data_IF_928002438882
#
_entry.id   IF_928002438882
#
_cell.length_a   1.000
_cell.length_b   1.000
_cell.length_c   1.000
_cell.angle_alpha   90.00
_cell.angle_beta   90.00
_cell.angle_gamma   90.00
#
_symmetry.space_group_name_H-M   'P 1'
#
loop_
_entity.id
_entity.type
_entity.pdbx_description
1 polymer ?
#
# COMPACT_ATOMS: atom_id res chain seq x y z
N UNK A 1 8.86 57.53 31.85
CA UNK A 1 8.15 57.20 30.47
C UNK A 1 7.41 55.57 31.19
N UNK A 2 6.30 55.64 30.65
CA UNK A 2 5.36 54.44 31.42
C UNK A 2 5.05 53.69 30.40
N UNK A 3 5.40 52.16 29.82
CA UNK A 3 4.58 51.52 29.00
C UNK A 3 3.70 50.81 29.20
N UNK A 4 2.28 50.94 28.23
CA UNK A 4 1.38 50.20 28.54
C UNK A 4 1.48 48.84 28.82
N UNK A 5 0.28 48.02 29.53
CA UNK A 5 0.04 46.60 29.49
C UNK A 5 -0.71 46.37 28.35
N UNK A 6 -0.32 44.98 28.13
CA UNK A 6 -1.03 44.22 26.46
C UNK A 6 -2.73 43.68 26.85
N UNK A 7 -2.94 43.72 25.83
CA UNK A 7 -4.68 43.61 25.98
C UNK A 7 -4.74 41.43 26.10
N UNK A 8 -5.42 41.98 27.18
CA UNK A 8 -5.59 39.83 27.22
C UNK A 8 -6.83 40.06 26.49
N UNK A 9 -6.98 38.48 25.80
CA UNK A 9 -8.03 37.86 25.21
C UNK A 9 -8.30 36.71 25.94
N UNK A 10 -9.27 36.19 26.36
CA UNK A 10 -10.63 36.33 25.73
C UNK A 10 -11.73 35.07 25.74
N UNK A 11 -12.63 34.83 26.37
CA UNK A 11 -13.43 33.90 26.89
C UNK A 11 -13.79 32.83 25.97
N UNK A 12 -13.50 31.34 26.50
CA UNK A 12 -14.02 30.13 26.29
C UNK A 12 -15.46 29.57 25.67
N UNK A 13 -16.01 29.39 24.67
CA UNK A 13 -17.52 29.12 24.69
C UNK A 13 -18.04 27.88 25.36
N UNK A 14 -18.88 27.84 25.91
CA UNK A 14 -19.80 27.72 27.01
C UNK A 14 -20.71 26.75 26.05
N UNK A 15 -20.58 25.43 26.26
CA UNK A 15 -21.43 24.15 25.58
C UNK A 15 -23.00 24.21 26.10
N UNK A 16 -23.65 24.34 24.88
CA UNK A 16 -25.15 23.96 25.28
C UNK A 16 -25.86 22.71 25.80
N UNK A 17 -26.56 23.09 26.94
CA UNK A 17 -26.75 21.85 27.97
C UNK A 17 -27.43 20.59 27.22
N UNK A 18 -27.55 19.56 27.78
CA UNK A 18 -28.68 18.46 27.44
C UNK A 18 -30.14 18.88 28.05
N UNK A 19 -31.19 18.38 27.18
CA UNK A 19 -32.46 18.73 28.14
C UNK A 19 -32.84 16.76 28.83
N UNK A 20 -33.82 17.61 29.98
CA UNK A 20 -34.21 16.32 30.88
C UNK A 20 -34.90 15.69 30.45
N UNK A 21 -34.79 14.11 31.14
CA UNK A 21 -35.29 12.98 31.09
C UNK A 21 -37.12 12.95 31.50
N UNK A 22 -38.18 12.67 30.69
CA UNK A 22 -39.04 12.52 31.42
C UNK A 22 -40.04 11.54 31.51
N UNK A 23 -40.85 11.44 32.73
CA UNK A 23 -40.76 10.26 33.55
C UNK A 23 -42.23 9.55 33.04
N UNK A 24 -42.55 8.21 32.85
CA UNK A 24 -43.63 7.42 33.09
C UNK A 24 -44.85 7.64 32.30
N UNK A 25 -45.49 6.68 31.46
CA UNK A 25 -46.57 6.43 31.62
C UNK A 25 -47.56 5.52 30.23
N UNK A 26 -48.09 4.51 29.88
CA UNK A 26 -48.88 3.87 29.07
C UNK A 26 -48.46 2.72 28.09
N UNK A 27 -48.82 1.75 28.33
CA UNK A 27 -49.28 0.20 27.55
C UNK A 27 -50.37 0.68 26.78
N UNK A 28 -50.38 -0.07 25.71
CA UNK A 28 -51.08 -0.65 24.86
C UNK A 28 -50.96 -2.09 23.87
N UNK A 29 -51.39 -2.93 24.39
CA UNK A 29 -51.83 -3.96 24.10
C UNK A 29 -51.63 -4.53 22.52
N UNK A 30 -50.80 -5.86 22.53
CA UNK A 30 -50.66 -6.33 21.17
C UNK A 30 -51.71 -7.09 20.36
N UNK A 31 -51.60 -6.95 19.42
CA UNK A 31 -52.89 -8.05 18.33
C UNK A 31 -52.78 -10.02 18.29
N UNK A 32 -53.79 -10.44 18.00
CA UNK A 32 -53.65 -11.86 18.45
C UNK A 32 -53.08 -12.59 17.23
N UNK A 33 -52.25 -13.35 16.99
CA UNK A 33 -52.15 -14.82 16.87
C UNK A 33 -50.98 -15.09 15.72
N UNK A 34 -49.85 -15.77 15.93
CA UNK A 34 -49.23 -16.61 15.79
C UNK A 34 -48.42 -17.75 16.06
N UNK A 35 -48.40 -18.96 15.13
CA UNK A 35 -48.14 -20.07 16.49
C UNK A 35 -46.19 -20.47 16.69
N UNK A 36 -46.44 -20.69 17.79
CA UNK A 36 -45.01 -21.16 18.51
C UNK A 36 -44.09 -22.19 18.01
N UNK A 37 -43.46 -21.96 18.02
CA UNK A 37 -41.87 -22.71 17.75
C UNK A 37 -40.85 -23.15 19.19
N UNK A 38 -40.54 -24.39 18.98
CA UNK A 38 -40.16 -24.80 20.65
C UNK A 38 -38.76 -24.35 21.18
N UNK A 39 -38.24 -23.89 22.10
CA UNK A 39 -37.40 -23.60 23.17
C UNK A 39 -36.30 -24.61 23.03
N UNK A 40 -35.30 -24.11 23.05
CA UNK A 40 -33.76 -24.81 23.64
C UNK A 40 -33.12 -23.32 24.83
N UNK A 41 -32.41 -23.68 25.71
CA UNK A 41 -30.81 -23.44 26.32
C UNK A 41 -30.66 -22.40 26.91
N UNK A 42 -31.11 -22.39 28.32
CA UNK A 42 -30.82 -21.23 28.87
C UNK A 42 -28.87 -21.35 29.49
N UNK A 43 -28.52 -20.65 29.43
CA UNK A 43 -26.88 -20.66 28.97
C UNK A 43 -25.94 -19.50 30.69
N UNK A 44 -25.46 -19.86 31.73
CA UNK A 44 -25.64 -19.49 33.14
C UNK A 44 -24.70 -18.55 33.07
N UNK A 45 -25.05 -17.36 34.33
CA UNK A 45 -24.39 -16.27 35.03
C UNK A 45 -22.97 -16.28 34.56
N UNK A 46 -22.22 -15.23 34.64
CA UNK A 46 -21.13 -14.30 34.61
C UNK A 46 -20.43 -14.32 36.02
N UNK A 47 -19.30 -14.54 36.37
CA UNK A 47 -18.77 -13.99 37.69
C UNK A 47 -18.48 -12.96 37.74
N UNK A 48 -18.42 -12.38 38.87
CA UNK A 48 -17.68 -10.86 39.58
C UNK A 48 -16.19 -10.05 39.49
N UNK A 49 -16.26 -9.11 38.59
CA UNK A 49 -15.02 -8.65 38.51
C UNK A 49 -13.98 -8.58 39.79
N UNK A 50 -12.86 -8.78 39.31
CA UNK A 50 -11.81 -8.49 40.53
C UNK A 50 -10.83 -7.18 40.42
N UNK A 51 -10.83 -6.58 41.76
CA UNK A 51 -10.11 -5.28 41.68
C UNK A 51 -8.31 -5.54 41.61
N UNK A 52 -8.07 -4.33 41.42
CA UNK A 52 -7.01 -3.39 41.26
C UNK A 52 -5.40 -3.93 40.89
N UNK A 53 -5.08 -3.94 40.29
CA UNK A 53 -3.58 -4.17 39.85
C UNK A 53 -2.29 -2.62 40.82
N UNK A 54 -1.74 -2.80 41.00
CA UNK A 54 -0.83 -1.71 41.67
C UNK A 54 -0.02 -1.09 40.59
N UNK A 55 0.74 0.42 40.28
CA UNK A 55 1.61 0.51 39.37
C UNK A 55 2.82 0.43 39.56
N UNK A 56 4.27 0.32 38.32
CA UNK A 56 5.08 -0.23 38.57
C UNK A 56 6.10 0.86 38.72
N UNK A 57 7.48 0.99 39.23
CA UNK A 57 8.20 1.81 39.87
C UNK A 57 8.85 2.23 39.06
N UNK A 58 9.04 3.83 38.73
CA UNK A 58 9.97 4.11 37.71
C UNK A 58 11.73 3.46 38.22
N UNK A 59 11.88 3.44 36.85
CA UNK A 59 13.36 2.74 36.82
C UNK A 59 14.10 4.05 35.05
N UNK A 60 15.15 5.00 36.09
CA UNK A 60 16.33 5.57 35.18
C UNK A 60 16.54 5.14 34.11
N UNK A 61 16.96 6.56 33.09
CA UNK A 61 17.85 6.12 32.06
C UNK A 61 19.37 5.54 32.02
N UNK A 62 19.86 4.19 31.66
CA UNK A 62 20.85 4.08 31.48
C UNK A 62 21.20 4.24 29.55
N UNK A 63 22.55 4.94 29.68
CA UNK A 63 23.28 5.32 28.56
C UNK A 63 23.52 3.84 27.71
N UNK A 64 23.46 3.99 26.48
CA UNK A 64 24.10 2.20 25.83
C UNK A 64 24.94 2.55 25.87
N UNK A 65 25.64 1.16 25.83
CA UNK A 65 26.96 0.46 25.71
C UNK A 65 28.04 0.99 24.31
N UNK A 66 28.97 0.78 24.57
CA UNK A 66 29.97 1.57 23.56
C UNK A 66 30.18 0.45 22.50
N UNK A 67 29.82 0.44 21.22
CA UNK A 67 29.69 -0.69 19.75
C UNK A 67 31.44 -0.50 19.73
N UNK A 68 31.59 -2.32 19.21
CA UNK A 68 33.35 -3.10 19.45
C UNK A 68 33.51 -2.18 18.23
N UNK A 69 35.27 -2.06 18.09
CA UNK A 69 36.10 -1.18 16.98
C UNK A 69 35.93 -2.55 15.32
N UNK A 70 35.76 -1.55 14.41
CA UNK A 70 35.81 -2.60 13.33
C UNK A 70 37.39 -2.71 12.91
N UNK A 71 37.33 -4.15 12.58
CA UNK A 71 38.35 -4.66 12.38
C UNK A 71 38.90 -4.98 10.88
N UNK A 72 39.37 -3.74 10.38
CA UNK A 72 39.56 -3.86 8.85
C UNK A 72 40.88 -5.27 8.16
N UNK A 73 40.89 -6.29 7.33
CA UNK A 73 42.00 -6.41 6.75
C UNK A 73 42.03 -8.08 5.98
N UNK A 74 41.78 -7.81 4.73
CA UNK A 74 42.13 -8.11 3.62
C UNK A 74 42.34 -9.75 3.52
N UNK A 75 41.85 -10.11 2.23
CA UNK A 75 42.86 -11.42 1.70
C UNK A 75 41.97 -12.69 1.14
N UNK A 76 41.39 -12.65 0.55
CA UNK A 76 41.05 -13.68 -0.86
C UNK A 76 41.03 -15.51 -0.11
N UNK A 77 39.75 -15.72 -0.74
CA UNK A 77 39.43 -17.24 -0.54
C UNK A 77 37.95 -17.22 -0.95
N UNK A 78 37.69 -17.95 -2.20
CA UNK A 78 36.54 -19.21 -2.23
C UNK A 78 35.75 -18.97 -1.42
N UNK A 79 34.27 -18.94 -1.14
CA UNK A 79 33.48 -19.90 -0.37
C UNK A 79 33.47 -19.97 0.82
N UNK A 80 32.38 -19.13 1.58
CA UNK A 80 31.13 -19.20 2.53
C UNK A 80 30.61 -18.18 3.27
N UNK A 81 28.88 -18.13 3.56
CA UNK A 81 28.52 -17.39 4.43
C UNK A 81 27.79 -15.79 3.81
N UNK A 82 26.76 -16.27 2.87
CA UNK A 82 24.83 -15.52 4.11
C UNK A 82 25.22 -15.33 4.82
N UNK A 83 25.41 -14.55 5.85
CA UNK A 83 24.83 -14.55 6.95
C UNK A 83 25.78 -13.05 7.21
N UNK A 84 24.96 -11.19 6.69
CA UNK A 84 25.23 -10.39 7.25
C UNK A 84 23.76 -9.41 6.69
N UNK A 85 22.69 -9.66 7.10
CA UNK A 85 22.77 -8.93 8.77
C UNK A 85 22.71 -7.26 8.21
N UNK A 86 21.44 -6.42 7.86
CA UNK A 86 21.65 -5.22 7.94
C UNK A 86 21.71 -4.32 7.17
N UNK A 87 21.20 -4.09 5.95
CA UNK A 87 21.58 -2.91 4.88
C UNK A 87 20.65 -2.65 3.67
N UNK A 88 19.06 -3.35 3.86
CA UNK A 88 18.45 -3.88 2.34
C UNK A 88 17.58 -2.62 3.01
N UNK A 89 17.58 -1.18 2.47
CA UNK A 89 16.65 -0.43 2.30
C UNK A 89 15.39 -1.08 1.72
N UNK A 90 14.02 -1.55 2.60
CA UNK A 90 13.25 -1.76 2.36
C UNK A 90 12.07 -0.74 1.59
N UNK A 91 12.75 -0.22 0.47
CA UNK A 91 11.46 0.44 -0.43
C UNK A 91 10.52 -0.42 -0.33
N UNK A 92 9.66 -0.06 0.04
CA UNK A 92 7.89 -0.36 -0.24
C UNK A 92 8.13 -0.16 -1.66
N UNK A 93 8.07 -1.06 -2.55
CA UNK A 93 7.50 -1.13 -3.47
C UNK A 93 5.85 -1.47 -3.59
N UNK A 94 5.50 -0.29 -3.35
CA UNK A 94 4.16 0.17 -3.65
C UNK A 94 4.06 0.90 -5.05
N UNK A 95 4.24 0.43 -6.17
CA UNK A 95 4.45 1.15 -7.54
C UNK A 95 3.37 1.88 -7.74
N UNK A 96 3.80 3.38 -7.11
CA UNK A 96 3.22 4.32 -7.32
C UNK A 96 4.45 4.79 -8.79
N UNK A 97 3.54 5.05 -10.09
CA UNK A 97 4.59 5.00 -11.40
C UNK A 97 4.50 6.20 -11.51
N UNK A 98 5.81 6.65 -11.25
CA UNK A 98 5.86 8.37 -11.77
C UNK A 98 6.79 8.25 -13.54
N UNK A 99 5.80 9.21 -14.27
CA UNK A 99 6.26 9.53 -15.43
C UNK A 99 6.58 10.25 -16.00
N UNK A 100 8.00 10.72 -15.88
CA UNK A 100 8.93 11.61 -16.04
C UNK A 100 9.39 11.65 -17.34
N UNK A 101 9.35 12.99 -18.28
CA UNK A 101 9.43 12.54 -19.41
C UNK A 101 10.15 13.96 -20.21
N UNK A 102 11.27 13.80 -20.24
CA UNK A 102 12.32 14.67 -20.92
C UNK A 102 11.98 14.99 -22.50
N UNK A 103 12.14 15.56 -23.33
CA UNK A 103 11.88 16.07 -24.77
C UNK A 103 13.28 15.81 -25.02
N UNK A 104 13.72 15.48 -25.81
CA UNK A 104 14.86 15.58 -26.64
C UNK A 104 14.74 16.00 -28.02
N UNK A 105 14.68 17.51 -28.44
CA UNK A 105 15.11 17.94 -29.56
C UNK A 105 15.57 19.33 -29.46
N UNK A 106 17.32 18.76 -30.07
CA UNK A 106 18.20 19.77 -30.75
C UNK A 106 18.29 21.01 -29.87
N UNK A 107 19.27 21.16 -28.94
CA UNK A 107 19.94 22.52 -29.09
C UNK A 107 19.01 23.73 -28.48
N UNK A 108 19.63 23.21 -26.82
CA UNK A 108 20.17 24.64 -25.85
C UNK A 108 20.54 24.62 -25.19
N UNK A 109 21.40 24.51 -24.29
CA UNK A 109 21.43 24.33 -22.91
C UNK A 109 20.68 25.36 -21.92
N UNK A 110 19.70 24.77 -21.55
CA UNK A 110 19.02 25.16 -19.93
C UNK A 110 19.29 24.03 -19.17
N UNK A 111 19.27 23.53 -17.95
CA UNK A 111 19.53 22.65 -17.13
C UNK A 111 18.12 22.72 -16.41
N UNK A 112 16.64 22.93 -17.20
CA UNK A 112 15.94 23.07 -16.56
C UNK A 112 14.63 21.39 -16.96
N UNK A 113 14.54 20.49 -16.22
CA UNK A 113 14.00 19.34 -16.26
C UNK A 113 11.97 19.68 -16.94
N UNK A 114 12.18 20.15 -18.08
CA UNK A 114 10.29 19.92 -18.23
C UNK A 114 9.82 18.86 -17.80
N UNK A 115 9.32 19.09 -17.29
CA UNK A 115 8.04 17.78 -16.84
C UNK A 115 6.59 17.82 -17.41
N UNK A 116 6.45 18.88 -18.92
CA UNK A 116 5.42 18.65 -19.28
C UNK A 116 5.26 17.99 -20.25
N UNK A 117 4.13 16.75 -20.18
CA UNK A 117 3.48 16.23 -21.65
C UNK A 117 4.14 16.77 -22.81
N UNK A 118 4.37 16.47 -24.18
CA UNK A 118 4.28 16.66 -25.34
C UNK A 118 2.58 16.80 -26.06
N UNK A 119 2.69 17.45 -26.67
CA UNK A 119 0.66 18.15 -27.27
C UNK A 119 0.01 16.26 -27.61
N UNK A 120 1.14 15.31 -28.08
CA UNK A 120 0.49 14.11 -28.41
C UNK A 120 0.53 13.47 -27.06
N UNK A 121 0.49 13.53 -26.06
CA UNK A 121 0.98 12.48 -24.93
C UNK A 121 -0.60 12.82 -24.19
N UNK A 122 -0.74 14.36 -23.86
CA UNK A 122 -1.66 15.10 -23.88
C UNK A 122 -3.02 14.58 -24.50
N UNK A 123 -3.01 14.68 -25.45
CA UNK A 123 -4.21 14.06 -26.57
C UNK A 123 -4.57 12.56 -26.42
N UNK A 124 -3.53 11.72 -26.01
CA UNK A 124 -3.62 10.32 -25.78
C UNK A 124 -4.00 10.16 -24.05
N UNK A 125 -3.77 10.50 -23.13
CA UNK A 125 -4.10 10.84 -21.82
C UNK A 125 -5.97 11.05 -21.75
N UNK A 126 -6.07 12.61 -22.37
CA UNK A 126 -7.61 12.50 -22.96
C UNK A 126 -8.24 11.44 -23.17
N UNK A 127 -7.46 10.88 -24.14
CA UNK A 127 -8.86 10.18 -25.04
C UNK A 127 -8.56 8.63 -24.51
N UNK A 128 -7.46 8.52 -23.49
CA UNK A 128 -7.65 7.27 -22.87
C UNK A 128 -8.93 6.62 -22.22
N UNK A 129 -9.70 5.59 -22.21
CA UNK A 129 -10.75 5.00 -22.03
C UNK A 129 -10.71 4.04 -20.87
N UNK A 130 -11.77 3.27 -20.33
CA UNK A 130 -11.91 1.82 -19.79
C UNK A 130 -11.97 0.88 -20.85
N UNK A 131 -11.01 -0.16 -20.68
CA UNK A 131 -10.97 -1.43 -21.64
C UNK A 131 -9.93 -0.68 -22.46
N UNK A 132 -8.80 -0.12 -22.47
CA UNK A 132 -7.44 0.58 -23.34
C UNK A 132 -6.70 -0.01 -22.45
N UNK A 133 -5.35 -0.34 -23.15
CA UNK A 133 -4.56 -0.63 -22.54
C UNK A 133 -3.59 0.65 -22.47
N UNK A 134 -2.35 0.15 -21.26
CA UNK A 134 -1.64 0.91 -20.90
C UNK A 134 0.02 0.13 -20.98
N UNK A 135 0.90 0.94 -21.50
CA UNK A 135 2.44 0.05 -20.99
C UNK A 135 2.91 0.01 -19.33
N UNK A 136 3.32 -0.86 -19.37
CA UNK A 136 4.31 -0.48 -17.92
C UNK A 136 4.93 0.76 -17.70
N UNK A 137 4.73 1.89 -17.21
CA UNK A 137 5.06 3.05 -16.96
C UNK A 137 6.50 3.29 -16.68
N UNK A 138 7.19 2.26 -16.13
CA UNK A 138 8.84 1.95 -15.85
C UNK A 138 9.58 1.63 -16.67
N UNK A 139 8.91 1.26 -18.11
CA UNK A 139 9.52 0.70 -19.30
C UNK A 139 10.26 1.58 -19.81
N UNK A 140 10.29 2.91 -19.95
CA UNK A 140 10.77 3.66 -21.14
C UNK A 140 9.93 5.30 -21.17
N UNK A 141 10.87 5.90 -20.69
CA UNK A 141 10.93 7.84 -20.86
C UNK A 141 9.79 7.67 -22.67
N UNK A 142 9.95 6.95 -23.54
CA UNK A 142 9.73 7.00 -25.21
C UNK A 142 8.43 6.25 -25.36
N UNK A 143 8.14 5.86 -24.13
CA UNK A 143 6.91 4.37 -24.69
C UNK A 143 5.60 5.23 -24.70
N UNK A 144 4.69 4.91 -25.45
CA UNK A 144 3.13 5.40 -25.16
C UNK A 144 2.47 5.11 -24.13
N UNK A 145 1.90 6.05 -23.76
CA UNK A 145 0.93 5.99 -21.91
C UNK A 145 -0.21 4.79 -22.57
N UNK A 146 -1.11 4.98 -23.76
CA UNK A 146 -1.90 4.37 -24.41
C UNK A 146 -1.22 3.37 -25.79
N UNK A 147 -0.93 1.53 -25.63
CA UNK A 147 -0.72 1.18 -26.70
C UNK A 147 -2.10 0.14 -26.76
N UNK A 148 -2.22 -0.65 -28.20
CA UNK A 148 -2.56 -1.41 -28.25
C UNK A 148 -2.75 -3.04 -27.37
N UNK A 149 -3.48 -3.41 -27.02
CA UNK A 149 -3.95 -5.12 -26.02
C UNK A 149 -3.09 -6.13 -26.29
N UNK A 150 -2.98 -6.10 -27.31
CA UNK A 150 -2.55 -7.18 -28.27
C UNK A 150 -0.69 -6.77 -28.18
N UNK A 151 -0.16 -5.65 -28.23
CA UNK A 151 1.29 -5.29 -28.07
C UNK A 151 2.21 -5.95 -27.21
N UNK A 152 3.43 -5.81 -27.36
CA UNK A 152 4.42 -6.57 -26.73
C UNK A 152 4.23 -5.82 -25.43
N UNK A 153 3.80 -4.60 -25.48
CA UNK A 153 4.21 -3.29 -23.95
C UNK A 153 3.33 -3.15 -23.13
N UNK A 154 2.12 -3.56 -23.97
CA UNK A 154 0.65 -3.99 -23.19
C UNK A 154 0.97 -4.84 -21.51
N UNK A 155 0.25 -3.70 -20.39
CA UNK A 155 0.82 -4.43 -19.57
C UNK A 155 -0.40 -4.10 -17.84
N UNK A 156 -1.05 -2.89 -18.75
CA UNK A 156 -1.93 -2.82 -17.96
C UNK A 156 -3.28 -2.57 -18.72
N UNK A 157 -4.51 -3.22 -17.86
CA UNK A 157 -5.66 -2.62 -18.84
C UNK A 157 -6.49 -1.28 -17.47
N UNK A 158 -7.07 -0.18 -18.51
CA UNK A 158 -7.73 0.31 -17.59
C UNK A 158 -9.17 0.07 -17.04
N UNK A 159 -9.78 -0.10 -15.76
CA UNK A 159 -10.58 -0.64 -15.49
C UNK A 159 -11.67 0.74 -14.78
N UNK A 160 -11.36 2.10 -14.53
CA UNK A 160 -11.54 3.53 -14.43
C UNK A 160 -10.88 4.60 -14.47
N UNK A 161 -11.91 5.50 -15.22
CA UNK A 161 -11.02 6.71 -15.27
C UNK A 161 -11.31 8.26 -14.68
N UNK A 162 -10.58 8.72 -13.64
CA UNK A 162 -11.61 10.32 -13.32
C UNK A 162 -10.52 11.33 -13.79
N UNK A 163 -10.78 12.36 -14.05
CA UNK A 163 -10.59 13.10 -15.05
C UNK A 163 -10.95 14.81 -14.17
N UNK A 164 -11.48 14.21 -12.80
CA UNK A 164 -11.80 15.38 -11.46
C UNK A 164 -11.77 14.53 -10.58
N UNK A 165 -10.03 13.91 -10.30
CA UNK A 165 -9.61 13.60 -9.02
C UNK A 165 -9.61 14.19 -7.78
N UNK A 166 -9.69 15.59 -7.67
CA UNK A 166 -8.94 16.05 -6.65
C UNK A 166 -7.36 15.55 -6.40
N UNK A 167 -7.19 14.97 -7.04
CA UNK A 167 -5.63 14.45 -6.35
C UNK A 167 -4.70 15.90 -6.75
N UNK A 168 -4.27 15.70 -6.20
CA UNK A 168 -2.47 16.98 -6.13
C UNK A 168 -1.16 15.87 -6.41
N UNK A 169 -0.24 16.45 -7.01
CA UNK A 169 1.24 16.06 -7.15
C UNK A 169 1.78 17.15 -6.28
N UNK A 170 2.72 16.62 -5.30
CA UNK A 170 4.14 17.82 -4.73
C UNK A 170 5.12 17.86 -6.09
N UNK A 171 6.14 18.40 -5.77
CA UNK A 171 7.41 19.06 -6.27
C UNK A 171 8.03 18.16 -7.02
N UNK A 172 7.92 17.20 -6.30
CA UNK A 172 8.61 15.48 -7.06
C UNK A 172 7.74 14.95 -8.06
N UNK A 173 6.54 15.32 -8.22
CA UNK A 173 5.41 14.78 -8.76
C UNK A 173 4.50 13.47 -8.46
N UNK A 174 4.93 13.18 -6.89
CA UNK A 174 4.45 11.85 -6.31
C UNK A 174 3.33 12.97 -5.27
N UNK A 175 1.76 11.90 -5.68
CA UNK A 175 0.46 12.30 -4.76
C UNK A 175 0.83 12.98 -3.50
N UNK A 176 0.51 14.16 -3.24
CA UNK A 176 0.69 14.80 -1.64
C UNK A 176 -0.79 13.77 -0.66
N UNK A 177 -1.58 12.94 -1.35
CA UNK A 177 -2.48 12.18 -0.47
C UNK A 177 -2.66 10.70 -1.49
N UNK A 178 -1.98 9.75 -1.10
CA UNK A 178 -2.40 8.28 -2.02
C UNK A 178 -3.81 7.87 -1.54
N UNK A 179 -4.40 8.08 -0.36
CA UNK A 179 -6.01 8.00 -0.12
C UNK A 179 -6.75 8.23 -1.42
N UNK A 180 -6.35 9.24 -2.05
CA UNK A 180 -7.64 9.11 -3.21
C UNK A 180 -7.74 8.62 -4.25
N UNK A 181 -6.48 7.19 -4.54
CA UNK A 181 -6.92 6.55 -5.43
C UNK A 181 -7.49 5.20 -4.18
N UNK A 182 -7.77 5.79 -3.44
CA UNK A 182 -8.57 4.12 -2.71
C UNK A 182 -10.08 5.08 -2.99
N UNK A 183 -10.22 6.44 -2.68
CA UNK A 183 -11.28 6.61 -2.54
C UNK A 183 -12.25 6.76 -4.15
N UNK A 184 -11.37 6.64 -5.42
CA UNK A 184 -11.77 6.35 -6.84
C UNK A 184 -12.12 4.83 -7.10
N UNK A 185 -11.02 4.25 -6.90
CA UNK A 185 -10.52 2.98 -7.70
C UNK A 185 -11.42 1.92 -6.48
N UNK A 186 -11.04 2.06 -5.28
CA UNK A 186 -11.70 1.17 -4.69
C UNK A 186 -10.49 0.95 -3.30
N UNK A 187 -10.50 0.23 -1.99
CA UNK A 187 -9.28 -0.19 -1.07
C UNK A 187 -8.56 -1.22 -2.09
N UNK A 188 -8.97 -2.22 -2.66
CA UNK A 188 -8.30 -3.44 -3.44
C UNK A 188 -7.26 -2.66 -4.12
N UNK A 189 -6.94 -1.15 -4.72
CA UNK A 189 -6.36 -1.30 -5.53
C UNK A 189 -5.37 -0.54 -4.75
N UNK A 190 -5.21 -0.53 -3.72
CA UNK A 190 -4.48 0.10 -2.67
C UNK A 190 -3.11 -1.28 -2.26
N UNK A 191 -3.66 -2.16 -2.43
CA UNK A 191 -3.33 -3.42 -1.63
C UNK A 191 -2.53 -4.66 -2.70
N UNK A 192 -2.96 -5.89 -2.17
CA UNK A 192 -2.74 -6.84 -2.94
C UNK A 192 -3.29 -8.01 -2.48
N UNK A 193 -4.08 -8.67 -3.09
CA UNK A 193 -5.20 -9.78 -3.00
C UNK A 193 -4.16 -10.93 -3.64
N UNK A 194 -4.04 -11.94 -2.68
CA UNK A 194 -3.12 -13.25 -3.37
C UNK A 194 -4.17 -14.31 -4.37
N UNK A 195 -3.40 -14.09 -5.50
CA UNK A 195 -4.00 -15.17 -6.36
C UNK A 195 -4.78 -14.13 -7.40
N UNK A 196 -5.24 -12.83 -7.33
CA UNK A 196 -5.61 -11.94 -8.07
C UNK A 196 -4.55 -10.91 -8.95
N UNK A 197 -4.89 -10.53 -10.15
CA UNK A 197 -3.99 -10.16 -11.05
C UNK A 197 -3.64 -8.45 -9.91
N UNK A 198 -2.46 -8.03 -10.16
CA UNK A 198 -1.99 -6.63 -9.71
C UNK A 198 -3.39 -5.56 -9.64
N UNK A 199 -3.89 -4.73 -8.98
CA UNK A 199 -4.69 -3.64 -9.08
C UNK A 199 -3.54 -2.47 -8.89
N UNK A 200 -3.96 -1.50 -9.39
CA UNK A 200 -2.68 -0.51 -8.88
C UNK A 200 -3.64 0.91 -9.77
N UNK A 201 -3.07 1.95 -9.39
CA UNK A 201 -3.06 3.31 -9.83
C UNK A 201 -1.84 4.26 -10.92
N UNK A 202 -2.64 4.55 -11.68
CA UNK A 202 -1.79 5.44 -12.61
C UNK A 202 -2.34 7.46 -12.53
N UNK A 203 -1.51 8.22 -12.81
CA UNK A 203 -1.79 9.76 -13.24
C UNK A 203 -1.04 10.20 -13.73
N UNK A 204 -1.65 11.31 -13.93
CA UNK A 204 -0.72 12.61 -15.41
C UNK A 204 -1.59 13.64 -14.96
N UNK A 205 -0.57 14.44 -14.95
CA UNK A 205 -0.64 15.90 -14.73
C UNK A 205 0.36 16.32 -16.00
N UNK A 206 -0.45 17.24 -16.66
CA UNK A 206 -0.09 17.97 -18.28
C UNK A 206 0.49 19.68 -17.56
N UNK A 207 0.37 20.08 -16.88
CA UNK A 207 0.75 21.24 -16.73
C UNK A 207 2.25 21.46 -15.69
N UNK A 208 2.96 22.32 -16.01
CA UNK A 208 4.35 22.53 -15.40
C UNK A 208 4.27 22.37 -14.10
N UNK A 209 4.57 21.42 -13.28
CA UNK A 209 4.80 21.46 -11.74
C UNK A 209 5.79 22.54 -11.36
N UNK A 210 4.97 23.61 -10.42
CA UNK A 210 5.93 24.56 -10.00
C UNK A 210 5.53 24.83 -8.72
N UNK A 211 6.89 25.63 -7.94
CA UNK A 211 6.43 25.64 -6.96
C UNK A 211 6.21 25.13 -5.56
N UNK A 212 4.89 24.22 -5.22
CA UNK A 212 4.74 23.09 -4.60
C UNK A 212 4.30 21.93 -4.64
N UNK A 213 3.44 21.84 -6.58
CA UNK A 213 3.31 20.69 -6.55
C UNK A 213 2.15 21.29 -7.80
N UNK A 214 0.92 20.40 -8.20
CA UNK A 214 0.42 20.95 -9.23
C UNK A 214 -0.92 19.46 -9.33
N UNK A 215 -1.76 20.07 -9.91
CA UNK A 215 -2.72 18.89 -10.05
C UNK A 215 -2.62 17.91 -10.80
N UNK A 216 -3.41 16.70 -10.60
CA UNK A 216 -3.65 15.90 -11.40
C UNK A 216 -4.54 16.02 -12.54
N UNK A 217 -4.39 15.73 -13.76
CA UNK A 217 -5.64 15.81 -14.79
C UNK A 217 -6.07 14.81 -14.84
N UNK A 218 -5.90 13.37 -14.71
CA UNK A 218 -5.94 12.27 -14.93
C UNK A 218 -5.39 11.37 -14.09
N UNK A 219 -6.64 10.22 -13.50
CA UNK A 219 -6.31 9.33 -12.62
C UNK A 219 -6.97 8.25 -13.17
N UNK A 220 -6.01 7.19 -13.31
CA UNK A 220 -6.48 5.74 -14.11
C UNK A 220 -5.97 4.44 -13.11
N UNK A 221 -7.61 3.81 -12.85
CA UNK A 221 -7.54 2.61 -11.78
C UNK A 221 -6.96 1.35 -13.17
N UNK A 222 -5.95 0.93 -12.48
CA UNK A 222 -5.62 -0.28 -14.02
C UNK A 222 -5.27 -1.01 -12.99
N UNK A 223 -5.80 -2.65 -14.06
CA UNK A 223 -5.48 -3.83 -13.64
C UNK A 223 -4.28 -4.63 -14.28
N UNK A 224 -3.44 -5.37 -14.11
CA UNK A 224 -2.14 -5.78 -14.80
C UNK A 224 -2.73 -7.38 -15.86
N UNK A 225 -2.63 -7.10 -16.75
CA UNK A 225 -2.88 -7.84 -17.96
C UNK A 225 -2.25 -8.90 -17.16
N UNK A 226 -2.94 -10.48 -17.40
CA UNK A 226 -2.42 -11.91 -16.80
C UNK A 226 -1.48 -12.22 -18.20
N UNK A 227 -0.66 -11.51 -18.16
CA UNK A 227 0.47 -12.13 -19.21
C UNK A 227 1.84 -12.41 -18.83
N UNK A 228 2.92 -13.63 -19.49
CA UNK A 228 4.36 -13.83 -18.78
C UNK A 228 5.04 -12.97 -19.74
N UNK A 229 5.91 -12.17 -18.82
CA UNK A 229 7.09 -11.62 -19.54
C UNK A 229 7.95 -13.02 -20.13
N UNK A 230 9.12 -12.32 -19.96
CA UNK A 230 10.10 -12.52 -21.18
C UNK A 230 10.86 -13.88 -20.04
N UNK A 231 10.71 -13.77 -18.40
CA UNK A 231 11.39 -14.59 -17.99
C UNK A 231 9.91 -15.74 -17.28
N UNK A 232 8.96 -15.83 -17.65
CA UNK A 232 7.63 -16.64 -17.20
C UNK A 232 7.13 -16.08 -16.48
N UNK A 233 7.25 -14.65 -15.88
CA UNK A 233 6.46 -14.35 -14.53
C UNK A 233 5.64 -13.66 -14.86
N UNK A 234 4.05 -13.32 -14.30
CA UNK A 234 2.88 -13.20 -14.33
C UNK A 234 2.26 -12.05 -12.95
N UNK A 235 2.35 -10.43 -13.53
CA UNK A 235 1.62 -9.85 -12.50
C UNK A 235 0.16 -10.27 -11.69
N UNK A 236 0.46 -11.40 -11.07
CA UNK A 236 -0.52 -11.92 -10.19
C UNK A 236 0.20 -12.08 -8.90
N UNK A 237 -0.64 -11.47 -8.06
CA UNK A 237 -0.31 -11.38 -6.01
C UNK A 237 -0.02 -13.17 -5.94
N UNK A 238 0.76 -13.71 -5.73
CA UNK A 238 1.20 -15.05 -5.41
C UNK A 238 0.56 -15.38 -4.11
N UNK A 239 -0.39 -16.81 -4.23
CA UNK A 239 -1.23 -17.42 -3.25
C UNK A 239 -0.44 -18.76 -2.92
N UNK A 240 -1.22 -19.82 -2.19
CA UNK A 240 -1.07 -20.58 -1.62
C UNK A 240 -0.65 -21.77 -2.52
N UNK A 241 0.22 -22.42 -2.95
CA UNK A 241 0.88 -23.75 -3.89
C UNK A 241 1.24 -22.86 -5.20
N UNK A 242 1.28 -21.34 -5.46
CA UNK A 242 2.29 -20.96 -6.48
C UNK A 242 3.58 -20.73 -6.14
N UNK A 243 4.33 -20.02 -7.03
CA UNK A 243 5.76 -20.20 -6.71
C UNK A 243 6.10 -18.53 -7.18
N UNK A 244 7.35 -18.19 -6.35
CA UNK A 244 7.92 -17.05 -7.10
C UNK A 244 9.06 -17.31 -7.05
N UNK A 245 9.77 -16.69 -7.69
CA UNK A 245 11.39 -15.67 -8.14
C UNK A 245 11.92 -15.47 -6.62
N UNK A 246 13.12 -14.79 -6.87
CA UNK A 246 13.97 -14.31 -5.62
C UNK A 246 13.68 -12.98 -5.03
N UNK A 247 12.25 -12.59 -5.24
CA UNK A 247 11.13 -11.48 -5.59
C UNK A 247 12.29 -10.29 -5.46
N UNK A 248 12.78 -10.32 -5.75
CA UNK A 248 13.81 -8.77 -6.31
C UNK A 248 13.09 -7.72 -6.41
N UNK A 249 11.86 -7.94 -7.54
CA UNK A 249 11.39 -7.00 -8.10
C UNK A 249 9.48 -7.25 -7.56
N UNK A 250 8.52 -6.66 -6.66
CA UNK A 250 7.23 -7.18 -6.74
C UNK A 250 6.90 -8.53 -6.55
N UNK A 251 5.65 -8.57 -6.23
CA UNK A 251 4.99 -10.26 -5.91
C UNK A 251 4.13 -10.68 -6.93
N UNK A 252 5.47 -11.12 -8.07
CA UNK A 252 4.98 -12.11 -9.08
C UNK A 252 4.90 -13.54 -9.06
N UNK A 253 4.20 -14.41 -9.45
CA UNK A 253 3.78 -15.46 -9.78
C UNK A 253 4.80 -15.88 -11.21
N UNK A 254 4.94 -17.03 -11.06
CA UNK A 254 6.59 -17.93 -11.97
C UNK A 254 5.40 -19.39 -11.85
N UNK A 255 5.45 -19.74 -12.60
CA UNK A 255 4.99 -21.84 -13.40
C UNK A 255 6.27 -22.24 -12.48
N UNK A 256 6.12 -23.34 -11.28
CA UNK A 256 6.62 -24.06 -10.35
C UNK A 256 7.66 -25.07 -11.44
N UNK A 257 7.52 -25.01 -12.34
CA UNK A 257 8.44 -26.32 -13.26
C UNK A 257 9.75 -25.37 -13.68
N UNK A 258 9.67 -23.98 -13.64
CA UNK A 258 10.42 -23.21 -14.10
C UNK A 258 11.96 -23.15 -13.72
N UNK A 259 13.25 -23.41 -13.77
CA UNK A 259 14.12 -22.95 -13.23
C UNK A 259 14.55 -21.77 -12.06
N UNK A 260 13.81 -20.81 -12.53
CA UNK A 260 13.79 -19.48 -11.80
C UNK A 260 12.91 -19.52 -10.69
N UNK A 261 11.97 -20.09 -11.02
CA UNK A 261 11.13 -20.59 -9.75
C UNK A 261 11.99 -20.64 -8.60
N UNK A 262 12.00 -20.27 -7.49
CA UNK A 262 12.88 -20.06 -6.32
C UNK A 262 12.05 -20.77 -5.15
N UNK A 263 11.10 -20.48 -4.82
CA UNK A 263 9.97 -20.42 -3.97
C UNK A 263 8.60 -20.69 -4.02
N UNK A 264 7.91 -21.57 -3.45
CA UNK A 264 6.80 -21.93 -3.14
C UNK A 264 6.33 -21.20 -1.80
N UNK A 265 4.59 -20.84 -2.46
CA UNK A 265 3.82 -20.35 -0.86
C UNK A 265 3.39 -20.94 -0.14
N UNK A 266 3.46 -21.50 1.27
CA UNK A 266 2.96 -22.46 1.82
C UNK A 266 1.38 -21.63 2.03
N UNK A 267 1.22 -20.95 3.06
CA UNK A 267 0.55 -19.74 3.21
C UNK A 267 0.34 -18.63 2.57
N UNK A 268 -1.32 -17.68 2.68
CA UNK A 268 -1.09 -16.14 2.31
C UNK A 268 -2.52 -16.04 3.86
N UNK A 269 -2.35 -14.88 4.43
CA UNK A 269 -3.20 -14.15 4.72
C UNK A 269 -3.21 -12.69 4.64
N UNK A 270 -4.73 -11.92 4.47
CA UNK A 270 -5.03 -10.97 4.09
C UNK A 270 -5.56 -10.08 5.36
N UNK A 271 -5.67 -8.83 5.19
CA UNK A 271 -5.74 -7.95 6.51
C UNK A 271 -6.75 -6.88 6.21
N UNK A 272 -7.97 -6.81 6.52
CA UNK A 272 -8.88 -5.99 6.23
C UNK A 272 -9.12 -5.60 8.13
N UNK A 273 -9.11 -4.35 8.23
CA UNK A 273 -8.53 -2.89 7.70
C UNK A 273 -6.83 -3.63 7.69
N UNK A 274 -6.10 -2.67 6.96
CA UNK A 274 -4.42 -2.62 6.38
C UNK A 274 -3.68 -2.43 7.51
N UNK A 275 -2.75 -3.09 8.48
CA UNK A 275 -2.24 -2.70 8.97
C UNK A 275 -0.51 -1.70 9.16
N UNK A 276 -0.37 -1.27 9.87
CA UNK A 276 1.29 -0.58 10.15
C UNK A 276 2.11 -1.10 10.45
N UNK A 277 3.05 -1.13 9.16
CA UNK A 277 4.06 -1.94 9.63
C UNK A 277 4.89 -1.84 10.58
N UNK A 278 4.79 -0.75 11.79
CA UNK A 278 5.60 -0.76 12.83
C UNK A 278 4.70 -1.81 14.21
N UNK A 279 3.39 -2.13 13.68
CA UNK A 279 2.44 -2.75 14.04
C UNK A 279 3.02 -4.52 13.88
N UNK A 280 3.63 -4.45 12.74
CA UNK A 280 3.65 -6.30 12.08
C UNK A 280 4.49 -7.13 12.86
N UNK A 281 3.56 -8.24 13.21
CA UNK A 281 4.16 -9.31 14.09
C UNK A 281 4.59 -10.67 13.10
N UNK A 282 6.03 -10.21 12.12
CA UNK A 282 6.90 -10.69 11.88
C UNK A 282 6.51 -12.55 11.90
N UNK A 283 7.03 -12.62 13.48
CA UNK A 283 7.38 -14.06 13.80
C UNK A 283 5.86 -14.75 14.09
N UNK A 284 4.82 -14.23 13.96
CA UNK A 284 3.53 -14.99 14.37
C UNK A 284 2.32 -15.17 13.33
N UNK A 285 2.59 -14.03 12.41
CA UNK A 285 2.10 -13.79 11.45
C UNK A 285 2.14 -15.37 10.39
N UNK A 286 1.34 -15.56 9.65
CA UNK A 286 1.11 -16.86 9.23
C UNK A 286 1.10 -17.79 9.93
N UNK A 287 0.70 -18.25 10.90
CA UNK A 287 0.94 -19.06 12.28
C UNK A 287 3.23 -19.51 12.30
N UNK A 288 3.62 -18.12 12.03
CA UNK A 288 4.93 -18.37 12.41
C UNK A 288 5.83 -19.45 11.46
N UNK A 289 5.16 -18.99 9.98
CA UNK A 289 5.36 -20.09 8.71
C UNK A 289 6.54 -21.37 9.03
N UNK A 290 5.12 -22.98 9.70
CA UNK A 290 6.07 -23.37 10.45
C UNK A 290 6.85 -24.90 9.41
N UNK A 291 6.35 -24.55 8.07
CA UNK A 291 7.24 -25.08 6.64
C UNK A 291 8.56 -24.27 6.12
N UNK A 292 8.75 -22.83 6.67
CA UNK A 292 9.52 -22.05 5.77
C UNK A 292 10.61 -21.88 7.11
N UNK A 293 11.72 -21.85 6.48
CA UNK A 293 13.32 -21.74 6.84
C UNK A 293 13.00 -19.82 7.36
N UNK A 294 12.49 -19.17 7.04
CA UNK A 294 12.35 -17.74 7.09
C UNK A 294 10.60 -17.10 7.92
N UNK A 295 10.79 -16.10 8.36
CA UNK A 295 9.58 -14.96 8.78
C UNK A 295 8.72 -15.19 7.53
N UNK A 296 7.94 -14.48 8.25
CA UNK A 296 6.27 -14.25 7.06
C UNK A 296 6.91 -13.02 6.21
N UNK A 297 6.50 -12.87 5.25
CA UNK A 297 6.74 -11.67 4.01
C UNK A 297 5.52 -10.81 4.33
N UNK A 298 5.53 -9.76 4.62
CA UNK A 298 4.61 -8.59 4.38
C UNK A 298 4.08 -8.20 2.82
N UNK A 299 2.63 -8.12 2.63
CA UNK A 299 2.33 -7.24 1.38
C UNK A 299 1.96 -5.90 1.28
N UNK A 300 2.95 -5.42 0.91
CA UNK A 300 3.13 -4.04 1.49
C UNK A 300 1.96 -3.12 0.47
N UNK A 301 1.23 -2.38 0.43
CA UNK A 301 0.18 -1.51 -0.43
C UNK A 301 0.97 -0.31 -0.46
N UNK A 302 0.68 0.60 -1.88
CA UNK A 302 1.10 1.48 -2.02
C UNK A 302 1.27 2.98 -1.47
N UNK A 303 0.52 2.60 -0.20
CA UNK A 303 0.28 3.30 1.06
C UNK A 303 1.47 3.11 2.09
N UNK A 304 2.12 2.17 1.57
CA UNK A 304 2.91 2.23 2.87
C UNK A 304 2.15 0.93 3.82
N UNK A 305 0.95 0.47 4.10
CA UNK A 305 0.52 -0.17 4.78
C UNK A 305 0.40 -1.82 4.62
N UNK A 306 0.38 -2.53 5.07
CA UNK A 306 0.67 -4.19 5.03
C UNK A 306 -0.86 -4.41 5.04
N UNK A 307 -1.33 -5.29 3.90
CA UNK A 307 -2.69 -5.69 3.09
C UNK A 307 -2.75 -7.20 3.36
N UNK A 308 -1.65 -8.18 3.65
CA UNK A 308 -1.47 -9.22 3.79
C UNK A 308 0.42 -9.87 3.96
N UNK A 309 0.16 -10.78 4.71
CA UNK A 309 1.37 -11.95 5.02
C UNK A 309 1.58 -13.07 3.78
N UNK A 310 2.87 -13.48 3.61
CA UNK A 310 3.09 -15.00 2.89
C UNK A 310 4.28 -15.26 3.57
N UNK A 311 4.30 -17.12 3.31
CA UNK A 311 4.76 -18.08 4.01
C UNK A 311 5.66 -18.64 2.70
N UNK A 312 6.78 -18.56 2.37
CA UNK A 312 7.43 -19.24 1.53
C UNK A 312 8.48 -20.23 1.94
N UNK A 313 8.32 -21.31 1.04
CA UNK A 313 9.68 -22.54 0.97
C UNK A 313 10.32 -22.23 -0.02
N UNK A 314 11.75 -22.90 -0.18
CA UNK A 314 12.48 -23.34 -0.71
C UNK A 314 11.54 -24.38 -2.32
N UNK A 315 11.31 -23.38 -3.31
CA UNK A 315 10.97 -24.81 -4.39
C UNK A 315 11.93 -25.72 -4.59
N UNK A 316 11.41 -26.87 -4.50
CA UNK A 316 11.93 -28.50 -4.50
C UNK A 316 12.11 -29.19 -6.09
#
# INVERSE_FOLDING_TARGET
MTYPPPPGYGQQPQQPGYPPQQPGGYSPQPPPGQPSQPGFGQQPGYPPQQPGFPPPPGGGYGAPPPMPPASGGGGGGLVAKILSGVGVLVLAIGFVIFRYVISDDSDSSDTGSDTTLSNDEVEAAEAAAVGDCMSDALATVDADLVVPCDDAAAFWTITQVSDDSGAEVDIMGELTDPSIAASICGQEYMGWTPGQPWLSYQYVYTEEISGTGGPVDYLYCVEAIDKEDADGRRPIVPDAGTCTDDGSTGYWTIECSLPAALYTVDETETYDPPIEDAAFDYETAVGGCPNSGYYAQALYGADGLIYGAMCTSDNA
#
